data_IF_123223142409
#
_entry.id   IF_123223142409
#
_cell.length_a   1.000
_cell.length_b   1.000
_cell.length_c   1.000
_cell.angle_alpha   90.00
_cell.angle_beta   90.00
_cell.angle_gamma   90.00
#
_symmetry.space_group_name_H-M   'P 1'
#
loop_
_entity.id
_entity.type
_entity.pdbx_description
1 polymer ?
#
# COMPACT_ATOMS: atom_id res chain seq x y z
N UNK A 1 -9.24 -6.51 4.33
CA UNK A 1 -8.33 -6.95 3.65
C UNK A 1 -7.29 -6.13 3.10
N UNK A 2 -7.28 -4.43 3.39
CA UNK A 2 -5.43 -3.91 3.42
C UNK A 2 -4.94 -4.23 4.96
N UNK A 3 -5.78 -4.56 5.79
CA UNK A 3 -5.12 -4.94 7.49
C UNK A 3 -4.23 -6.06 7.13
N UNK A 4 -4.95 -6.79 6.60
CA UNK A 4 -4.27 -8.66 6.40
C UNK A 4 -3.21 -8.56 5.99
N UNK A 5 -3.35 -7.62 4.57
CA UNK A 5 -1.80 -7.16 4.11
C UNK A 5 -0.70 -6.44 4.33
N UNK A 6 -1.12 -5.90 5.65
CA UNK A 6 0.03 -5.47 6.80
C UNK A 6 0.53 -6.35 7.64
N UNK A 7 -0.21 -7.30 7.89
CA UNK A 7 0.25 -8.11 8.55
C UNK A 7 1.14 -9.40 8.22
N UNK A 8 0.35 -9.39 6.86
CA UNK A 8 1.67 -10.74 6.19
C UNK A 8 2.61 -10.01 5.88
N UNK A 9 2.56 -9.03 4.97
CA UNK A 9 4.35 -7.98 4.77
C UNK A 9 4.85 -7.65 6.19
N UNK A 10 4.57 -7.73 7.25
CA UNK A 10 5.26 -7.58 8.55
C UNK A 10 6.24 -8.91 8.34
N UNK A 11 4.80 -10.03 8.87
CA UNK A 11 5.70 -11.09 8.74
C UNK A 11 6.73 -11.90 8.00
N UNK A 12 6.20 -11.59 6.58
CA UNK A 12 7.62 -12.03 5.57
C UNK A 12 8.87 -11.06 5.98
N UNK A 13 8.97 -9.87 6.85
CA UNK A 13 10.42 -9.26 6.82
C UNK A 13 10.47 -7.99 6.09
N UNK A 14 9.15 -7.53 5.99
CA UNK A 14 9.29 -6.11 5.21
C UNK A 14 9.18 -5.03 6.18
N UNK A 15 9.69 -4.10 6.15
CA UNK A 15 9.90 -2.54 7.14
C UNK A 15 8.60 -2.18 7.00
N UNK A 16 7.81 -2.38 7.49
CA UNK A 16 5.90 -1.65 7.18
C UNK A 16 6.22 -0.42 7.32
N UNK A 17 7.29 -0.02 8.37
CA UNK A 17 7.35 1.11 9.06
C UNK A 17 7.88 2.21 8.44
N UNK A 18 8.21 1.92 7.00
CA UNK A 18 9.28 2.68 6.11
C UNK A 18 8.68 2.16 4.49
N UNK A 19 7.27 1.89 4.54
CA UNK A 19 6.72 1.50 3.19
C UNK A 19 5.58 2.22 3.65
N UNK A 20 5.25 3.47 2.56
CA UNK A 20 4.17 4.27 2.24
C UNK A 20 2.84 3.50 1.65
N UNK A 21 1.88 3.58 1.64
CA UNK A 21 0.72 3.19 1.51
C UNK A 21 -0.17 4.52 1.02
N UNK A 22 -1.07 4.47 0.22
CA UNK A 22 -2.11 5.16 -0.40
C UNK A 22 -3.59 4.02 -0.64
N UNK A 23 -4.15 4.24 0.02
CA UNK A 23 -5.88 3.57 -0.12
C UNK A 23 -6.72 4.52 -0.38
N UNK A 24 -7.50 4.29 -1.83
CA UNK A 24 -8.50 4.98 -2.07
C UNK A 24 -10.02 4.15 -1.76
N UNK A 25 -10.80 4.80 -1.48
CA UNK A 25 -12.04 3.91 -1.34
C UNK A 25 -13.18 4.65 -2.24
N UNK A 26 -14.11 3.78 -2.98
CA UNK A 26 -15.31 4.52 -3.64
C UNK A 26 -14.70 5.55 -4.99
N UNK A 27 -13.73 4.57 -5.72
CA UNK A 27 -13.55 5.69 -6.80
C UNK A 27 -14.14 6.37 -7.96
N UNK A 28 -14.02 7.27 -8.29
CA UNK A 28 -15.39 7.95 -9.34
C UNK A 28 -16.35 8.13 -8.72
N UNK A 29 -16.62 8.20 -7.70
CA UNK A 29 -17.72 8.45 -6.97
C UNK A 29 -17.86 10.04 -6.36
N UNK A 30 -18.84 10.53 -5.76
CA UNK A 30 -19.15 11.55 -4.96
C UNK A 30 -18.50 11.32 -3.46
N UNK A 31 -18.70 9.80 -3.13
CA UNK A 31 -17.88 9.68 -1.68
C UNK A 31 -16.27 8.81 -1.81
N UNK A 32 -15.87 9.85 -2.70
CA UNK A 32 -14.31 9.13 -3.18
C UNK A 32 -13.52 9.55 -1.94
N UNK A 33 -12.66 8.53 -0.89
CA UNK A 33 -12.21 8.91 0.20
C UNK A 33 -10.93 8.52 -0.23
N UNK A 34 -9.81 8.67 0.45
CA UNK A 34 -8.38 8.41 0.60
C UNK A 34 -7.84 8.52 2.17
N UNK A 35 -7.21 7.37 2.30
CA UNK A 35 -5.93 7.44 3.03
C UNK A 35 -4.29 7.33 2.94
N UNK A 36 -3.90 8.12 3.59
CA UNK A 36 -2.19 7.78 3.28
C UNK A 36 -1.49 7.96 4.70
N UNK A 37 -0.56 6.72 4.88
CA UNK A 37 0.27 6.36 5.70
C UNK A 37 1.60 5.37 5.53
N UNK A 38 1.75 4.58 6.24
CA UNK A 38 3.06 4.04 6.46
C UNK A 38 1.88 1.98 6.65
N UNK A 39 2.46 0.84 5.73
CA UNK A 39 1.59 0.57 5.98
C UNK A 39 1.79 -0.66 7.37
N UNK A 40 2.10 -0.16 8.41
CA UNK A 40 1.89 -0.78 9.34
C UNK A 40 0.56 0.11 10.15
N UNK A 41 0.61 1.18 9.28
CA UNK A 41 -0.71 2.43 9.72
C UNK A 41 -2.03 1.36 9.28
N UNK A 42 -1.88 0.82 8.69
CA UNK A 42 -3.33 -0.19 8.51
C UNK A 42 -3.55 -1.45 8.85
N UNK A 43 -2.88 -1.66 10.24
CA UNK A 43 -2.87 -2.65 11.17
C UNK A 43 -4.28 -2.16 11.82
N UNK A 44 -5.33 -3.22 12.05
CA UNK A 44 -6.17 -3.49 12.75
C UNK A 44 -7.37 -1.86 12.15
N UNK A 45 -7.26 -1.08 10.78
CA UNK A 45 -8.01 -0.63 10.70
C UNK A 45 -9.23 -1.68 9.28
N UNK A 46 -10.44 -1.36 9.42
CA UNK A 46 -11.77 -0.94 8.02
C UNK A 46 -11.44 -0.58 7.47
N UNK A 47 -12.05 -0.68 5.57
CA UNK A 47 -11.54 -0.10 4.38
C UNK A 47 -12.61 -0.88 4.11
N UNK A 48 -13.24 0.00 3.31
CA UNK A 48 -14.43 -0.61 1.87
C UNK A 48 -14.13 -1.97 1.50
N UNK A 49 -14.87 -2.77 0.79
CA UNK A 49 -14.61 -3.89 -0.26
C UNK A 49 -14.10 -2.95 -1.75
N UNK A 50 -14.76 -2.00 -2.14
CA UNK A 50 -14.29 -1.05 -3.17
C UNK A 50 -13.03 -0.21 -3.03
N UNK A 51 -11.88 -1.08 -2.79
CA UNK A 51 -10.89 -0.06 -2.41
C UNK A 51 -9.95 -0.41 -3.00
N UNK A 52 -8.84 0.38 -3.63
CA UNK A 52 -7.93 0.53 -4.19
C UNK A 52 -6.39 0.84 -3.07
N UNK A 53 -5.45 -0.37 -2.85
CA UNK A 53 -4.49 -0.03 -2.16
C UNK A 53 -3.17 0.20 -3.19
N UNK A 54 -2.67 1.03 -2.85
CA UNK A 54 -0.95 1.62 -3.57
C UNK A 54 -0.08 1.43 -2.32
N UNK A 55 0.81 0.71 -2.81
CA UNK A 55 2.37 0.58 -1.81
C UNK A 55 3.42 1.33 -2.22
N UNK A 56 3.77 2.01 -2.29
CA UNK A 56 5.04 3.13 -2.98
C UNK A 56 6.27 1.93 -2.63
N UNK A 57 7.09 2.48 -3.83
CA UNK A 57 8.54 1.93 -3.35
C UNK A 57 9.12 2.44 -2.33
N UNK A 58 9.91 1.10 -2.09
CA UNK A 58 11.20 1.64 -0.60
C UNK A 58 12.35 2.22 -0.99
N UNK A 59 12.27 2.32 -2.25
CA UNK A 59 13.66 3.13 -2.87
C UNK A 59 12.84 3.72 -4.30
N UNK A 60 13.70 5.29 -4.56
CA UNK A 60 12.98 5.90 -5.58
C UNK A 60 13.69 5.33 -6.89
N UNK A 61 13.05 4.77 -7.57
CA UNK A 61 13.81 3.84 -8.80
C UNK A 61 12.78 3.78 -10.14
N UNK A 62 13.30 4.10 -11.23
CA UNK A 62 12.63 4.18 -12.14
C UNK A 62 12.41 2.62 -13.45
N UNK A 63 11.18 2.40 -13.84
CA UNK A 63 11.35 1.19 -15.10
C UNK A 63 12.66 1.25 -15.77
N UNK A 64 13.17 2.25 -15.88
CA UNK A 64 14.42 2.50 -16.98
C UNK A 64 15.72 2.08 -16.23
N UNK A 65 15.38 2.28 -15.00
CA UNK A 65 16.62 1.74 -14.37
C UNK A 65 16.77 0.16 -14.01
N UNK A 66 15.90 -0.53 -13.88
CA UNK A 66 15.77 -1.85 -14.37
C UNK A 66 16.56 -2.62 -15.58
N UNK A 67 17.81 -2.84 -15.03
CA UNK A 67 18.51 -3.23 -16.32
C UNK A 67 18.48 -5.08 -16.22
N UNK A 68 17.00 -5.20 -16.68
CA UNK A 68 17.16 -7.70 -16.98
C UNK A 68 18.62 -7.28 -17.78
N UNK A 69 19.37 -8.16 -16.75
CA UNK A 69 20.31 -9.42 -17.27
C UNK A 69 19.87 -10.10 -17.51
N UNK A 70 20.08 -11.00 -18.82
CA UNK A 70 19.21 -12.57 -19.06
C UNK A 70 20.29 -13.67 -18.22
#
# INVERSE_FOLDING_TARGET
>A
MPSEIAFYLKKNGFDTTKLKVHVFENLTTEKETSFVGMVNDLEGKEFSDLSVMVIDQSKLDSYINFNYED
#
